data_IF_598851313403
#
_entry.id   IF_598851313403
#
_cell.length_a   1.000
_cell.length_b   1.000
_cell.length_c   1.000
_cell.angle_alpha   90.00
_cell.angle_beta   90.00
_cell.angle_gamma   90.00
#
_symmetry.space_group_name_H-M   'P 1'
#
loop_
_entity.id
_entity.type
_entity.pdbx_description
1 polymer ?
#
# COMPACT_ATOMS: atom_id res chain seq x y z
N UNK A 1 11.40 -32.99 -49.31
CA UNK A 1 9.62 -32.16 -49.69
C UNK A 1 8.75 -33.07 -48.58
N UNK A 2 7.76 -33.08 -47.97
CA UNK A 2 7.48 -31.64 -47.51
C UNK A 2 7.33 -32.32 -45.69
N UNK A 3 6.85 -30.97 -45.25
CA UNK A 3 6.24 -30.89 -43.77
C UNK A 3 6.29 -31.69 -42.26
N UNK A 4 6.77 -31.19 -41.35
CA UNK A 4 5.82 -31.90 -40.19
C UNK A 4 6.40 -30.29 -39.04
N UNK A 5 5.39 -29.58 -39.08
CA UNK A 5 4.86 -28.44 -38.12
C UNK A 5 5.84 -28.06 -36.94
N UNK A 6 6.34 -26.87 -37.08
CA UNK A 6 5.81 -26.07 -36.02
C UNK A 6 5.56 -26.14 -34.62
N UNK A 7 5.67 -26.49 -33.43
CA UNK A 7 4.92 -26.37 -32.19
C UNK A 7 5.89 -25.82 -31.48
N UNK A 8 5.88 -24.22 -31.30
CA UNK A 8 6.27 -22.89 -30.30
C UNK A 8 5.63 -23.93 -28.64
N UNK A 9 6.67 -24.25 -28.02
CA UNK A 9 6.16 -24.13 -26.40
C UNK A 9 7.27 -23.29 -25.78
N UNK A 10 6.91 -21.75 -25.45
CA UNK A 10 7.36 -21.16 -24.70
C UNK A 10 6.98 -21.80 -23.28
N UNK A 11 7.66 -22.56 -23.06
CA UNK A 11 7.80 -23.00 -21.32
C UNK A 11 9.18 -22.08 -21.01
N UNK A 12 8.62 -21.34 -19.96
CA UNK A 12 7.66 -21.06 -19.41
C UNK A 12 8.02 -19.97 -18.62
N UNK A 13 7.26 -18.69 -18.45
CA UNK A 13 6.90 -18.01 -17.46
C UNK A 13 8.34 -17.30 -16.52
N UNK A 14 8.73 -16.41 -16.77
CA UNK A 14 8.98 -15.85 -15.47
C UNK A 14 9.16 -15.76 -13.78
N UNK A 15 10.63 -16.13 -13.67
CA UNK A 15 10.80 -15.79 -12.77
C UNK A 15 11.08 -14.27 -12.73
N UNK A 16 10.24 -13.76 -12.36
CA UNK A 16 9.69 -12.52 -12.05
C UNK A 16 9.96 -12.57 -10.32
N UNK A 17 11.25 -12.08 -9.73
CA UNK A 17 11.54 -12.38 -8.52
C UNK A 17 10.42 -11.68 -7.83
N UNK A 18 9.46 -12.64 -7.35
CA UNK A 18 8.91 -12.54 -6.32
C UNK A 18 9.66 -11.69 -5.35
N UNK A 19 10.26 -10.93 -5.33
CA UNK A 19 10.75 -9.76 -4.25
C UNK A 19 9.51 -9.62 -3.15
N UNK A 20 8.91 -10.62 -2.56
CA UNK A 20 7.72 -10.93 -1.92
C UNK A 20 7.68 -9.98 -0.68
N UNK A 21 7.79 -8.67 -0.80
CA UNK A 21 7.85 -7.96 0.08
C UNK A 21 6.42 -7.87 1.02
N UNK A 22 7.15 -8.26 2.43
CA UNK A 22 6.19 -8.92 2.92
C UNK A 22 4.66 -7.79 3.35
N UNK A 23 3.45 -7.94 3.69
CA UNK A 23 2.75 -7.27 3.46
C UNK A 23 2.85 -5.51 4.58
N UNK A 24 3.83 -6.36 5.59
CA UNK A 24 4.20 -5.38 6.43
C UNK A 24 5.10 -4.20 6.27
N UNK A 25 5.94 -4.48 5.24
CA UNK A 25 7.74 -3.90 4.54
C UNK A 25 6.72 -3.55 3.65
N UNK A 26 5.32 -3.31 2.73
CA UNK A 26 5.01 -3.35 1.47
C UNK A 26 3.93 -1.64 2.45
N UNK A 27 3.30 -2.12 3.39
CA UNK A 27 2.62 -1.13 4.23
C UNK A 27 3.74 0.27 4.68
N UNK A 28 4.60 -0.17 5.71
CA UNK A 28 5.77 0.45 6.03
C UNK A 28 6.75 1.47 4.96
N UNK A 29 6.62 1.04 3.63
CA UNK A 29 7.49 1.29 2.87
C UNK A 29 6.39 2.87 2.29
N UNK A 30 4.82 2.22 1.75
CA UNK A 30 4.12 2.98 1.51
C UNK A 30 4.10 4.16 2.50
N UNK A 31 3.87 3.99 3.71
CA UNK A 31 3.55 5.37 4.71
C UNK A 31 4.94 6.04 4.45
N UNK A 32 6.57 5.82 4.81
CA UNK A 32 7.37 6.31 4.23
C UNK A 32 6.82 7.39 3.12
N UNK A 33 7.07 6.99 1.63
CA UNK A 33 6.43 7.47 0.58
C UNK A 33 5.65 8.44 0.63
N UNK A 34 4.34 8.18 1.55
CA UNK A 34 3.34 9.22 1.86
C UNK A 34 3.43 10.28 1.92
N UNK A 35 4.54 9.93 3.46
CA UNK A 35 4.82 11.03 4.29
C UNK A 35 6.21 12.13 3.64
N UNK A 36 6.92 11.68 2.87
CA UNK A 36 8.32 12.23 2.53
C UNK A 36 7.70 12.89 1.33
N UNK A 37 6.01 13.07 0.86
CA UNK A 37 5.73 14.18 0.13
C UNK A 37 4.81 14.73 0.85
N UNK A 38 4.88 15.32 1.89
CA UNK A 38 4.70 15.80 3.03
C UNK A 38 5.55 17.19 3.10
N UNK A 39 5.10 18.11 2.70
CA UNK A 39 5.92 19.18 2.97
C UNK A 39 6.06 19.86 4.68
N UNK A 40 7.20 19.97 5.04
CA UNK A 40 7.27 20.26 6.43
C UNK A 40 7.13 19.21 7.45
N UNK A 41 7.25 18.17 7.13
CA UNK A 41 7.84 16.66 7.59
C UNK A 41 8.73 16.58 8.08
N UNK A 42 9.16 16.18 8.90
CA UNK A 42 10.69 15.62 9.64
C UNK A 42 10.71 13.86 9.62
N UNK A 43 12.05 13.87 9.77
CA UNK A 43 12.55 12.38 10.28
C UNK A 43 11.45 11.86 11.12
N UNK A 44 11.39 12.62 12.01
CA UNK A 44 11.18 12.09 13.18
C UNK A 44 9.71 11.91 13.73
N UNK A 45 8.70 12.91 13.00
CA UNK A 45 7.52 13.44 12.53
C UNK A 45 7.00 11.77 11.56
N UNK A 46 7.52 11.27 10.59
CA UNK A 46 7.69 10.60 9.85
C UNK A 46 7.30 9.12 10.57
N UNK A 47 8.38 9.15 11.07
CA UNK A 47 8.74 7.91 11.66
C UNK A 47 7.44 7.43 12.65
N UNK A 48 7.07 8.55 13.52
CA UNK A 48 6.42 8.57 14.75
C UNK A 48 4.82 8.29 14.15
N UNK A 49 4.72 9.15 13.19
CA UNK A 49 3.33 8.89 12.12
C UNK A 49 3.33 7.15 11.81
N UNK A 50 4.21 6.97 10.84
CA UNK A 50 4.12 5.61 10.11
C UNK A 50 4.56 4.25 11.07
N UNK A 51 4.63 4.51 12.52
CA UNK A 51 4.51 4.01 13.33
C UNK A 51 2.80 3.39 14.04
N UNK A 52 2.71 4.45 14.55
CA UNK A 52 1.53 4.62 15.05
C UNK A 52 0.55 4.17 14.43
N UNK A 53 0.68 4.37 12.83
CA UNK A 53 -0.01 3.97 11.69
C UNK A 53 -0.53 2.28 11.54
N UNK A 54 0.79 2.02 11.41
CA UNK A 54 1.07 0.46 11.60
C UNK A 54 0.82 -0.33 13.09
N UNK A 55 0.49 0.70 13.67
CA UNK A 55 -0.08 -0.36 15.18
C UNK A 55 -0.96 -0.04 15.04
N UNK A 56 -1.99 0.91 14.48
CA UNK A 56 -3.36 0.92 14.30
C UNK A 56 -4.00 0.15 13.29
N UNK A 57 -2.82 -0.53 12.38
CA UNK A 57 -3.65 -1.44 11.69
C UNK A 57 -2.96 -2.53 11.78
N UNK A 58 -2.55 -3.31 12.76
CA UNK A 58 -1.98 -4.48 13.09
C UNK A 58 -3.03 -5.73 13.11
N UNK A 59 -4.54 -5.32 13.61
CA UNK A 59 -5.59 -6.18 13.27
C UNK A 59 -5.93 -6.59 11.66
N UNK A 60 -5.60 -5.70 10.44
CA UNK A 60 -6.08 -5.82 9.47
C UNK A 60 -5.43 -7.03 8.72
N UNK A 61 -6.22 -7.62 8.03
CA UNK A 61 -5.21 -9.01 6.99
C UNK A 61 -4.19 -8.69 6.34
N UNK A 62 -2.82 -9.35 6.12
CA UNK A 62 -2.25 -9.26 5.31
C UNK A 62 -2.39 -8.47 3.64
N UNK A 63 -3.50 -8.96 3.16
CA UNK A 63 -3.78 -8.36 1.91
C UNK A 63 -4.78 -6.77 1.83
N UNK A 64 -5.24 -6.65 3.13
CA UNK A 64 -5.72 -4.97 3.38
C UNK A 64 -4.57 -4.50 3.86
N UNK A 65 -3.40 -4.76 4.23
CA UNK A 65 -2.03 -4.17 4.74
C UNK A 65 -1.55 -3.94 3.54
N UNK A 66 -1.53 -4.94 2.59
CA UNK A 66 -0.68 -4.94 1.25
C UNK A 66 -1.15 -3.92 0.72
N UNK A 67 -2.68 -4.10 -0.04
CA UNK A 67 -3.30 -2.97 -0.94
C UNK A 67 -3.04 -1.51 -0.19
N UNK A 68 -2.84 -1.38 1.46
CA UNK A 68 -3.10 0.31 1.83
C UNK A 68 -1.93 0.52 1.49
N UNK A 69 -0.81 -0.41 1.59
CA UNK A 69 0.69 0.19 1.38
C UNK A 69 0.82 0.19 -0.02
N UNK A 70 0.69 -0.09 -1.27
CA UNK A 70 0.32 0.19 -2.59
C UNK A 70 -0.13 1.88 -2.62
N UNK A 71 -1.63 1.60 -1.88
CA UNK A 71 -2.30 3.15 -2.31
C UNK A 71 -1.21 4.11 -1.24
N UNK A 72 -1.29 3.76 -0.60
CA UNK A 72 0.01 5.08 0.27
C UNK A 72 0.88 5.56 -0.68
N UNK A 73 1.60 4.38 -1.59
CA UNK A 73 2.66 4.50 -2.39
C UNK A 73 2.07 5.37 -3.45
N UNK A 74 1.32 4.77 -4.00
CA UNK A 74 0.60 5.92 -5.01
C UNK A 74 -0.14 6.91 -5.30
N UNK A 75 -0.96 7.45 -4.02
CA UNK A 75 -1.42 8.74 -3.99
C UNK A 75 -0.58 10.15 -3.80
N UNK A 76 -0.32 10.63 -4.52
CA UNK A 76 -0.06 11.90 -4.47
C UNK A 76 -0.40 12.69 -3.08
N UNK A 77 -2.10 12.91 -3.49
CA UNK A 77 -2.82 13.61 -2.31
C UNK A 77 -3.28 12.73 -1.34
N UNK A 78 -3.97 12.91 -0.10
CA UNK A 78 -4.77 13.16 0.88
C UNK A 78 -6.00 12.36 0.02
N UNK A 79 -6.70 13.30 -1.09
CA UNK A 79 -7.51 13.26 -1.65
C UNK A 79 -7.74 12.11 -2.62
N UNK A 80 -6.50 11.66 -3.27
CA UNK A 80 -6.08 10.44 -3.84
C UNK A 80 -6.22 8.90 -3.53
N UNK A 81 -5.19 8.86 -1.82
CA UNK A 81 -5.52 8.14 -0.98
C UNK A 81 -7.39 7.56 -1.09
N UNK A 82 -7.82 8.63 -0.45
CA UNK A 82 -9.41 8.56 0.03
C UNK A 82 -10.45 7.50 -1.23
N UNK A 83 -9.65 8.05 -2.50
CA UNK A 83 -9.96 7.99 -3.90
C UNK A 83 -9.88 6.46 -4.12
N UNK A 84 -8.80 6.36 -4.01
CA UNK A 84 -7.98 4.96 -3.78
C UNK A 84 -8.40 3.96 -3.03
N UNK A 85 -8.75 4.30 -2.05
CA UNK A 85 -9.74 3.41 -1.10
C UNK A 85 -10.94 2.65 -1.27
N UNK A 86 -11.55 4.12 -2.08
CA UNK A 86 -13.07 3.95 -2.33
C UNK A 86 -13.32 3.16 -2.83
N UNK A 87 -12.22 3.16 -4.54
CA UNK A 87 -12.35 1.98 -5.60
C UNK A 87 -11.69 0.71 -5.24
N UNK A 88 -10.89 0.75 -4.37
CA UNK A 88 -10.36 -0.67 -3.70
C UNK A 88 -11.40 -1.45 -2.79
N UNK A 89 -12.02 -0.15 -1.92
CA UNK A 89 -13.54 -1.38 -1.24
C UNK A 89 -14.55 -1.31 -2.62
N UNK A 90 -14.95 -0.50 -3.28
CA UNK A 90 -15.72 -0.86 -4.25
C UNK A 90 -15.10 -2.07 -5.39
N UNK A 91 -14.48 -2.63 -5.39
CA UNK A 91 -13.50 -3.21 -6.20
C UNK A 91 -13.68 -4.65 -5.52
N UNK A 92 -13.30 -4.45 -4.12
CA UNK A 92 -13.35 -6.07 -3.24
C UNK A 92 -12.45 -6.37 -3.03
N UNK A 93 -10.70 -5.06 -3.07
CA UNK A 93 -9.85 -5.35 -2.87
C UNK A 93 -9.50 -4.88 -1.56
N UNK A 94 -10.15 -4.26 -1.00
CA UNK A 94 -9.95 -3.93 0.15
C UNK A 94 -11.08 -4.26 1.24
N UNK A 95 -11.25 -4.84 2.42
CA UNK A 95 -12.10 -4.71 2.89
C UNK A 95 -12.97 -3.12 3.09
N UNK A 96 -14.47 -3.13 3.79
CA UNK A 96 -15.09 -1.95 4.18
C UNK A 96 -14.33 -1.04 5.46
N UNK A 97 -14.21 -2.29 6.64
CA UNK A 97 -13.97 -2.41 7.47
C UNK A 97 -12.22 -1.97 7.62
N UNK A 98 -11.59 -2.31 6.31
CA UNK A 98 -10.24 -2.36 6.09
C UNK A 98 -10.08 -0.77 6.07
N UNK A 99 -10.69 -0.23 5.27
CA UNK A 99 -10.38 1.33 4.63
C UNK A 99 -10.97 2.14 5.71
N UNK A 100 -12.32 1.65 6.56
CA UNK A 100 -12.81 2.62 7.54
C UNK A 100 -11.70 2.45 8.70
N UNK A 101 -10.90 1.17 9.65
CA UNK A 101 -9.83 1.44 10.23
C UNK A 101 -8.41 2.21 9.93
N UNK A 102 -8.19 2.11 8.61
CA UNK A 102 -6.82 2.61 7.88
C UNK A 102 -7.74 4.58 7.62
N UNK A 103 -8.43 4.66 7.97
CA UNK A 103 -8.90 6.54 7.83
C UNK A 103 -9.25 6.82 9.53
N UNK A 104 -9.68 6.21 9.94
CA UNK A 104 -9.98 6.24 11.56
C UNK A 104 -8.34 6.31 12.55
N UNK A 105 -7.37 5.73 11.69
CA UNK A 105 -5.98 5.78 12.22
C UNK A 105 -5.20 6.80 12.07
N UNK A 106 -5.41 7.22 10.55
CA UNK A 106 -4.80 8.14 10.40
C UNK A 106 -5.19 9.49 10.59
N UNK A 107 -6.25 9.46 10.60
CA UNK A 107 -6.32 11.10 11.64
C UNK A 107 -6.37 10.95 12.96
N UNK A 108 -6.00 9.75 13.45
CA UNK A 108 -5.99 9.69 14.78
C UNK A 108 -4.53 9.98 15.56
N UNK A 109 -3.67 9.37 14.12
CA UNK A 109 -2.17 9.66 13.97
C UNK A 109 -1.93 10.92 14.23
N UNK A 110 -2.05 11.74 14.73
CA UNK A 110 -1.36 13.01 14.60
C UNK A 110 0.00 13.19 14.42
N UNK A 111 0.40 13.92 13.31
CA UNK A 111 1.25 14.64 13.24
C UNK A 111 0.84 15.90 14.02
N UNK A 112 2.12 16.28 15.54
CA UNK A 112 1.58 17.36 16.29
C UNK A 112 2.19 18.68 15.55
N UNK A 113 1.73 18.92 14.42
CA UNK A 113 1.71 20.24 13.11
C UNK A 113 1.82 21.01 14.70
N UNK A 114 2.40 21.43 15.54
CA UNK A 114 2.33 22.92 16.13
C UNK A 114 2.49 23.81 14.85
N UNK A 115 1.79 24.67 14.67
CA UNK A 115 1.22 25.49 13.76
C UNK A 115 2.17 27.06 14.49
#
# INVERSE_FOLDING_TARGET
MPFRLTMTSLAGLLLLTACGSSPEATFSRGCDAMMKRQDGVNDEERKTFCTCLSDGTSALSDEDRKTLGILMKEGKADEDIRIGLQGASDEGELSVTGAGIFLQKSMSCSLTMVL
#
